data_IF_132723737069
#
_entry.id   IF_132723737069
#
_cell.length_a   1.000
_cell.length_b   1.000
_cell.length_c   1.000
_cell.angle_alpha   90.00
_cell.angle_beta   90.00
_cell.angle_gamma   90.00
#
_symmetry.space_group_name_H-M   'P 1'
#
loop_
_entity.id
_entity.type
_entity.pdbx_description
1 polymer ?
#
# COMPACT_ATOMS: atom_id res chain seq x y z
N UNK A 1 12.86 16.44 8.53
CA UNK A 1 11.49 16.31 8.18
C UNK A 1 10.60 15.33 8.57
N UNK A 2 9.16 14.92 8.74
CA UNK A 2 8.28 13.97 9.45
C UNK A 2 8.33 13.39 7.45
N UNK A 3 8.45 11.58 7.76
CA UNK A 3 8.17 10.71 6.36
C UNK A 3 7.32 10.22 6.68
N UNK A 4 6.06 9.94 5.57
CA UNK A 4 5.25 8.72 5.87
C UNK A 4 5.12 7.56 4.86
N UNK A 5 4.86 6.79 4.93
CA UNK A 5 4.90 5.48 3.73
C UNK A 5 3.16 5.33 3.78
N UNK A 6 2.77 5.54 2.72
CA UNK A 6 0.94 5.19 2.45
C UNK A 6 1.33 3.86 1.44
N UNK A 7 0.35 2.51 1.63
CA UNK A 7 0.06 1.60 1.13
C UNK A 7 -1.20 1.06 0.65
N UNK A 8 -1.69 0.93 -0.54
CA UNK A 8 -3.24 0.03 -0.92
C UNK A 8 -2.72 -1.20 -0.98
N UNK A 9 -3.93 -1.52 -0.80
CA UNK A 9 -3.95 -3.16 -1.49
C UNK A 9 -5.26 -2.73 -2.76
N UNK A 10 -4.82 -3.04 -4.01
CA UNK A 10 -5.38 -3.64 -5.21
C UNK A 10 -6.02 -4.50 -5.00
N UNK A 11 -7.17 -4.19 -5.95
CA UNK A 11 -7.90 -6.19 -6.24
C UNK A 11 -8.35 -5.83 -7.98
N UNK A 12 -8.25 -6.61 -8.56
CA UNK A 12 -8.66 -6.58 -9.87
C UNK A 12 -10.42 -7.03 -9.85
N UNK A 13 -10.93 -5.72 -10.42
CA UNK A 13 -11.95 -6.00 -10.81
C UNK A 13 -12.41 -6.25 -12.36
N UNK A 14 -13.65 -6.88 -12.89
CA UNK A 14 -14.35 -7.40 -13.85
C UNK A 14 -15.33 -6.02 -14.23
N UNK A 15 -14.83 -4.93 -14.86
CA UNK A 15 -15.74 -3.64 -14.70
C UNK A 15 -16.76 -3.79 -15.87
N UNK A 16 -16.52 -5.00 -16.87
CA UNK A 16 -17.12 -4.77 -18.42
C UNK A 16 -17.43 -6.41 -18.85
N UNK A 17 -18.43 -7.35 -18.61
CA UNK A 17 -18.39 -8.71 -19.15
C UNK A 17 -17.99 -8.74 -20.86
N UNK A 18 -18.03 -7.61 -21.27
CA UNK A 18 -18.01 -7.70 -22.85
C UNK A 18 -16.72 -7.55 -23.08
N UNK A 19 -15.87 -6.87 -22.57
CA UNK A 19 -13.98 -6.12 -23.38
C UNK A 19 -12.82 -6.99 -22.31
N UNK A 20 -13.21 -7.62 -21.72
CA UNK A 20 -12.04 -8.32 -20.79
C UNK A 20 -11.18 -7.26 -20.15
N UNK A 21 -11.41 -5.64 -20.00
CA UNK A 21 -10.79 -4.82 -19.08
C UNK A 21 -10.41 -5.08 -17.80
N UNK A 22 -9.47 -5.31 -17.40
CA UNK A 22 -9.51 -5.24 -15.59
C UNK A 22 -9.13 -4.30 -15.48
N UNK A 23 -9.66 -4.05 -14.40
CA UNK A 23 -9.78 -2.34 -13.79
C UNK A 23 -8.73 -3.28 -12.38
N UNK A 24 -8.11 -1.97 -11.69
CA UNK A 24 -7.10 -2.30 -10.62
C UNK A 24 -7.61 -0.95 -9.55
N UNK A 25 -8.38 -1.90 -8.51
CA UNK A 25 -9.22 -1.19 -7.90
C UNK A 25 -8.34 -0.64 -6.56
N UNK A 26 -7.96 0.20 -5.67
CA UNK A 26 -7.67 -0.15 -4.22
C UNK A 26 -9.30 -0.16 -3.43
N UNK A 27 -8.89 -1.30 -2.21
CA UNK A 27 -9.95 -2.01 -1.89
C UNK A 27 -9.36 -1.30 -0.25
N UNK A 28 -8.40 -1.12 0.13
CA UNK A 28 -7.75 -0.72 1.25
C UNK A 28 -6.39 0.28 1.07
N UNK A 29 -6.80 1.02 2.59
CA UNK A 29 -5.18 1.86 2.83
C UNK A 29 -4.69 1.40 4.39
N UNK A 30 -3.06 1.73 3.69
CA UNK A 30 -2.43 1.79 5.27
C UNK A 30 -1.78 3.04 5.44
N UNK A 31 -1.54 3.78 6.50
CA UNK A 31 -0.53 4.53 6.90
C UNK A 31 0.61 4.25 7.52
N UNK A 32 2.04 4.11 7.56
CA UNK A 32 3.02 3.51 8.50
C UNK A 32 3.72 5.35 8.70
N UNK A 33 4.16 5.49 9.99
CA UNK A 33 5.45 6.19 10.10
C UNK A 33 6.82 5.49 9.71
N UNK A 34 7.47 6.23 9.65
CA UNK A 34 9.00 5.89 8.82
C UNK A 34 10.12 6.29 9.69
N UNK A 35 10.06 6.79 10.56
CA UNK A 35 10.38 8.03 11.49
C UNK A 35 11.94 7.63 12.34
N UNK A 36 11.55 5.99 11.92
CA UNK A 36 13.04 5.38 12.96
C UNK A 36 12.87 4.25 11.96
N UNK A 37 12.96 4.29 10.65
CA UNK A 37 12.83 3.22 9.19
C UNK A 37 14.35 3.36 8.82
N UNK A 38 15.39 2.68 9.42
CA UNK A 38 17.06 2.56 8.57
C UNK A 38 16.74 1.82 7.41
N UNK A 39 16.21 2.80 6.80
CA UNK A 39 15.93 2.17 5.10
C UNK A 39 17.04 2.71 3.86
N UNK A 40 17.91 2.17 3.37
CA UNK A 40 18.31 3.10 2.02
C UNK A 40 17.25 3.02 0.91
N UNK A 41 16.30 3.56 0.67
CA UNK A 41 15.04 3.77 -0.34
C UNK A 41 15.31 3.18 -1.57
N UNK A 42 17.15 3.42 -1.87
CA UNK A 42 17.35 2.86 -3.20
C UNK A 42 17.36 1.02 -3.40
N UNK A 43 17.62 0.53 -2.17
CA UNK A 43 18.10 -0.63 -1.85
C UNK A 43 16.60 -1.50 -1.28
N UNK A 44 16.20 -1.26 -1.39
CA UNK A 44 15.17 -2.10 -0.13
C UNK A 44 14.02 -2.24 -1.42
N UNK A 45 13.29 -1.20 -1.97
CA UNK A 45 12.59 -1.39 -2.80
C UNK A 45 13.29 -2.77 -4.40
N UNK A 46 14.20 -3.08 -3.96
CA UNK A 46 14.62 -4.18 -4.83
C UNK A 46 15.07 -5.30 -4.37
N UNK A 47 14.44 -5.22 -2.61
CA UNK A 47 14.92 -6.64 -1.66
C UNK A 47 13.19 -6.71 -0.93
N UNK A 48 13.49 -7.48 -0.06
CA UNK A 48 12.27 -7.55 0.53
C UNK A 48 11.61 -6.79 1.86
N UNK A 49 10.50 -5.67 1.13
CA UNK A 49 10.16 -4.53 2.11
C UNK A 49 9.38 -4.94 2.87
N UNK A 50 8.91 -6.30 3.75
CA UNK A 50 8.58 -6.77 4.73
C UNK A 50 9.11 -6.11 6.30
N UNK A 51 10.27 -5.19 5.86
CA UNK A 51 10.95 -4.71 7.73
C UNK A 51 9.91 -2.91 7.65
N UNK A 52 9.41 -2.81 6.03
CA UNK A 52 8.81 -1.39 6.45
C UNK A 52 7.54 -1.70 6.20
N UNK A 53 6.76 -2.72 6.49
CA UNK A 53 5.56 -2.64 6.83
C UNK A 53 5.18 -3.27 8.58
N UNK A 54 5.76 -3.00 9.43
CA UNK A 54 5.58 -3.16 10.78
C UNK A 54 4.48 -2.55 11.32
N UNK A 55 3.59 -3.29 12.11
CA UNK A 55 2.26 -3.05 12.82
C UNK A 55 2.81 -2.25 14.07
N UNK A 56 3.89 -2.15 14.55
CA UNK A 56 4.52 -0.76 15.48
C UNK A 56 4.59 0.19 14.63
N UNK A 57 4.65 0.66 13.46
CA UNK A 57 4.86 1.71 12.84
C UNK A 57 3.63 1.98 11.81
N UNK A 58 2.75 1.39 12.37
CA UNK A 58 1.04 1.37 11.78
C UNK A 58 0.38 2.75 12.57
N UNK A 59 0.53 3.70 11.80
CA UNK A 59 -0.79 4.88 12.19
C UNK A 59 -1.88 4.58 12.20
N UNK A 60 -2.43 4.21 10.80
CA UNK A 60 -3.89 4.47 10.69
C UNK A 60 -4.10 3.14 9.58
N UNK A 61 -5.32 2.76 9.18
CA UNK A 61 -5.74 1.64 8.01
C UNK A 61 -7.25 1.83 8.31
N UNK A 62 -7.60 1.36 6.33
CA UNK A 62 -9.05 1.50 6.60
C UNK A 62 -9.73 1.13 5.41
N UNK A 63 -10.78 0.44 5.41
CA UNK A 63 -11.01 -0.06 4.00
C UNK A 63 -12.08 1.22 3.33
N UNK A 64 -11.40 0.90 1.76
CA UNK A 64 -12.24 2.16 0.70
C UNK A 64 -14.04 1.66 0.71
N UNK A 65 -14.79 2.17 0.73
CA UNK A 65 -16.27 1.56 0.87
C UNK A 65 -16.65 1.81 -1.00
N UNK A 66 -16.76 0.25 -1.60
CA UNK A 66 -17.95 -0.15 -2.75
C UNK A 66 -18.38 1.25 -3.25
N UNK A 67 -17.98 1.88 -4.15
CA UNK A 67 -18.31 2.92 -5.15
C UNK A 67 -19.12 2.23 -6.04
#
# INVERSE_FOLDING_TARGET
>A
ARHLLISFQIETRDVRRREQLNCYVPVKWRIYSIYDMEVSVKHEFNSTNKKMYRDEALLAEGDIPDQ
#
